data_IF_766811711979
#
_entry.id   IF_766811711979
#
_cell.length_a   1.000
_cell.length_b   1.000
_cell.length_c   1.000
_cell.angle_alpha   90.00
_cell.angle_beta   90.00
_cell.angle_gamma   90.00
#
_symmetry.space_group_name_H-M   'P 1'
#
loop_
_entity.id
_entity.type
_entity.pdbx_description
1 polymer ?
#
# COMPACT_ATOMS: atom_id res chain seq x y z
N UNK A 1 9.16 11.23 6.61
CA UNK A 1 7.91 10.00 6.75
C UNK A 1 6.67 10.79 6.18
N UNK A 2 6.50 9.98 5.34
CA UNK A 2 5.53 10.08 4.06
C UNK A 2 4.39 9.43 4.71
N UNK A 3 3.40 10.22 3.74
CA UNK A 3 1.91 9.56 3.63
C UNK A 3 1.50 9.28 2.14
N UNK A 4 2.05 8.06 1.57
CA UNK A 4 1.39 7.15 0.44
C UNK A 4 0.19 6.46 -0.01
N UNK A 5 -0.27 7.44 -1.12
CA UNK A 5 -1.99 6.59 -1.14
C UNK A 5 -2.03 5.99 -2.52
N UNK A 6 -1.91 4.41 -2.56
CA UNK A 6 -1.78 3.57 -3.35
C UNK A 6 -2.82 3.03 -3.97
N UNK A 7 -3.16 2.47 -5.27
CA UNK A 7 -4.33 1.74 -5.46
C UNK A 7 -3.78 -0.23 -5.47
N UNK A 8 -2.98 -0.44 -5.18
CA UNK A 8 -2.60 -1.98 -5.28
C UNK A 8 -1.29 -2.33 -4.19
N UNK A 9 -1.29 -3.46 -3.60
CA UNK A 9 -0.15 -3.68 -2.66
C UNK A 9 1.20 -3.94 -3.67
N UNK A 10 2.35 -2.96 -3.52
CA UNK A 10 3.13 -3.35 -4.40
C UNK A 10 4.18 -3.52 -3.59
N UNK A 11 5.29 -4.08 -3.73
CA UNK A 11 7.01 -4.07 -3.05
C UNK A 11 7.13 -2.59 -3.41
N UNK A 12 7.34 -1.77 -2.43
CA UNK A 12 7.91 -0.18 -2.17
C UNK A 12 9.19 -0.22 -1.53
N UNK A 13 10.36 -1.05 -2.01
CA UNK A 13 11.62 -1.76 -1.63
C UNK A 13 12.60 -1.24 -2.61
N UNK A 14 13.55 -0.33 -2.26
CA UNK A 14 14.53 -0.63 -3.74
C UNK A 14 15.73 -1.29 -2.83
N UNK A 15 15.78 -2.68 -3.20
CA UNK A 15 16.78 -3.62 -3.09
C UNK A 15 17.93 -2.94 -2.62
N UNK A 16 18.65 -3.61 -1.46
CA UNK A 16 20.05 -3.83 -1.47
C UNK A 16 20.07 -4.95 -0.55
N UNK A 17 21.26 -5.67 -1.88
CA UNK A 17 21.24 -6.91 -0.96
C UNK A 17 22.10 -7.38 0.32
N UNK A 18 22.19 -6.26 1.10
CA UNK A 18 22.61 -6.39 2.40
C UNK A 18 21.76 -5.51 3.36
N UNK A 19 20.56 -5.77 3.05
CA UNK A 19 19.41 -5.03 4.01
C UNK A 19 18.17 -5.89 3.39
N UNK A 20 17.25 -5.89 5.13
CA UNK A 20 16.22 -6.71 4.86
C UNK A 20 14.81 -5.61 5.17
N UNK A 21 14.23 -5.53 4.31
CA UNK A 21 13.34 -4.33 4.32
C UNK A 21 12.29 -5.28 5.29
N UNK A 22 11.43 -4.57 6.27
CA UNK A 22 10.28 -5.52 6.98
C UNK A 22 9.03 -4.95 6.87
N UNK A 23 7.98 -5.27 6.14
CA UNK A 23 6.84 -4.58 6.01
C UNK A 23 5.76 -5.30 7.10
N UNK A 24 5.02 -4.14 8.07
CA UNK A 24 3.52 -4.46 8.29
C UNK A 24 2.45 -4.18 7.61
N UNK A 25 1.52 -5.27 7.07
CA UNK A 25 0.59 -4.79 6.58
C UNK A 25 -1.07 -4.92 7.65
N UNK A 26 -1.63 -4.01 7.17
CA UNK A 26 -2.99 -4.36 8.38
C UNK A 26 -4.41 -3.96 7.30
N UNK A 27 -5.58 -4.99 7.00
CA UNK A 27 -6.63 -4.32 6.68
C UNK A 27 -7.19 -3.30 7.64
N UNK A 28 -7.77 -2.55 6.90
CA UNK A 28 -8.37 -1.56 7.52
C UNK A 28 -10.21 -0.72 6.82
N UNK A 29 -10.74 -0.21 7.43
CA UNK A 29 -11.82 0.26 6.98
C UNK A 29 -11.81 1.42 6.41
N UNK A 30 -12.99 1.30 5.73
CA UNK A 30 -12.88 3.04 5.42
C UNK A 30 -13.03 4.58 6.27
N UNK A 31 -13.38 4.24 7.32
CA UNK A 31 -13.61 5.02 8.42
C UNK A 31 -12.42 5.48 8.79
N UNK A 32 -11.28 4.71 9.02
CA UNK A 32 -9.87 4.50 9.81
C UNK A 32 -8.98 5.11 8.96
N UNK A 33 -9.15 4.97 7.34
CA UNK A 33 -8.61 5.07 6.32
C UNK A 33 -8.27 6.94 6.21
N UNK A 34 -10.26 7.21 6.18
CA UNK A 34 -10.36 8.77 6.68
C UNK A 34 -9.71 9.44 7.32
N UNK A 35 -9.52 8.67 8.71
CA UNK A 35 -8.81 9.25 9.61
C UNK A 35 -7.64 9.33 9.47
N UNK A 36 -6.42 8.30 9.36
CA UNK A 36 -5.08 8.60 8.97
C UNK A 36 -5.02 9.58 8.10
N UNK A 37 -5.24 9.31 6.70
CA UNK A 37 -5.55 10.86 6.15
C UNK A 37 -5.70 11.80 6.65
N UNK A 38 -6.70 12.17 7.19
CA UNK A 38 -7.05 13.36 7.86
C UNK A 38 -6.00 13.61 8.93
N UNK A 39 -5.74 13.11 9.93
CA UNK A 39 -4.79 13.53 10.80
C UNK A 39 -3.17 13.60 10.37
N UNK A 40 -2.72 13.12 9.02
CA UNK A 40 -1.95 13.19 8.39
C UNK A 40 -1.82 14.53 7.61
N UNK A 41 -3.13 15.08 7.08
CA UNK A 41 -2.77 16.37 6.62
C UNK A 41 -2.98 17.52 7.78
N UNK A 42 -3.61 17.30 8.67
CA UNK A 42 -3.40 18.25 9.91
C UNK A 42 -2.39 18.41 10.47
N UNK A 43 -1.13 17.29 10.77
CA UNK A 43 -0.31 17.47 11.02
C UNK A 43 0.75 17.78 10.42
N UNK A 44 0.69 18.43 8.77
CA UNK A 44 1.45 18.84 7.83
C UNK A 44 2.45 18.03 7.17
N UNK A 45 2.02 16.34 7.53
CA UNK A 45 2.70 15.63 6.50
C UNK A 45 2.94 15.50 5.03
N UNK A 46 3.39 14.94 4.68
CA UNK A 46 3.84 15.11 3.00
C UNK A 46 3.10 14.08 2.88
N UNK A 47 2.00 14.01 1.76
CA UNK A 47 0.72 12.87 1.54
C UNK A 47 0.91 12.82 -0.27
N UNK A 48 1.61 11.84 -0.58
CA UNK A 48 2.29 11.52 -2.14
C UNK A 48 1.30 10.55 -2.70
N UNK A 49 0.36 11.54 -3.90
CA UNK A 49 -0.50 10.38 -4.25
C UNK A 49 0.18 9.56 -5.15
N UNK A 50 0.42 8.20 -5.25
CA UNK A 50 1.03 7.33 -5.77
C UNK A 50 -0.33 6.07 -6.65
N UNK A 51 -1.37 6.70 -6.97
CA UNK A 51 -2.60 6.64 -7.62
C UNK A 51 -2.23 6.27 -9.13
N UNK A 52 -2.25 5.19 -9.27
CA UNK A 52 -1.72 4.73 -11.08
C UNK A 52 -2.96 4.74 -12.03
N UNK A 53 -4.07 5.08 -11.55
CA UNK A 53 -5.59 5.19 -12.41
C UNK A 53 -6.51 6.00 -12.49
N UNK A 54 -6.50 6.42 -13.06
CA UNK A 54 -7.50 7.97 -13.01
C UNK A 54 -8.84 7.61 -12.37
N UNK A 55 -9.60 6.35 -12.96
CA UNK A 55 -10.68 5.79 -12.48
C UNK A 55 -11.16 5.28 -10.74
N UNK A 56 -9.48 5.13 -10.57
CA UNK A 56 -9.47 4.91 -9.03
C UNK A 56 -9.25 6.15 -8.21
N UNK A 57 -8.69 7.27 -8.87
CA UNK A 57 -8.67 9.00 -8.33
C UNK A 57 -10.00 9.23 -8.26
N UNK A 58 -10.62 8.71 -8.95
CA UNK A 58 -12.34 9.50 -8.98
C UNK A 58 -13.22 8.68 -8.35
N UNK A 59 -12.83 7.35 -8.34
CA UNK A 59 -13.92 6.22 -7.07
C UNK A 59 -13.29 6.79 -5.60
N UNK A 60 -12.47 7.26 -5.26
CA UNK A 60 -11.89 7.31 -3.92
C UNK A 60 -12.25 8.69 -3.75
N UNK A 61 -12.13 10.00 -4.71
CA UNK A 61 -12.83 11.74 -4.47
C UNK A 61 -14.96 10.87 -4.25
N UNK A 62 -15.05 10.14 -4.86
CA UNK A 62 -16.62 9.36 -4.67
C UNK A 62 -16.92 9.44 -3.50
N UNK A 63 -16.37 8.33 -2.67
CA UNK A 63 -16.80 7.71 -1.51
C UNK A 63 -15.92 8.32 -0.24
N UNK A 64 -14.95 9.44 -0.10
CA UNK A 64 -14.25 9.78 0.80
C UNK A 64 -14.74 11.27 0.88
N UNK A 65 -14.52 11.98 1.92
CA UNK A 65 -14.46 13.67 2.64
C UNK A 65 -14.36 14.63 1.39
N UNK A 66 -15.24 15.22 0.63
CA UNK A 66 -14.48 16.57 -0.04
C UNK A 66 -13.12 17.05 0.34
N UNK A 67 -12.86 16.92 1.60
CA UNK A 67 -11.05 18.00 1.90
C UNK A 67 -10.11 16.85 1.74
N UNK A 68 -10.23 15.58 1.50
CA UNK A 68 -9.11 14.23 1.46
C UNK A 68 -9.21 14.53 -0.11
N UNK A 69 -10.11 15.11 -1.13
CA UNK A 69 -10.64 15.12 -2.09
C UNK A 69 -9.14 15.69 -3.00
N UNK A 70 -8.66 16.81 -2.24
CA UNK A 70 -6.82 17.46 -2.97
C UNK A 70 -6.03 16.86 -3.30
N UNK A 71 -6.22 15.79 -2.12
CA UNK A 71 -4.75 14.90 -2.37
C UNK A 71 -4.76 13.43 -3.28
N UNK A 72 -6.08 13.51 -3.97
CA UNK A 72 -6.26 12.40 -4.42
C UNK A 72 -5.96 12.76 -6.04
N UNK A 73 -4.39 12.68 -6.10
CA UNK A 73 -4.08 13.10 -7.70
C UNK A 73 -3.83 11.38 -8.63
N UNK A 74 -4.08 11.54 -9.80
CA UNK A 74 -3.59 10.77 -10.24
C UNK A 74 -2.08 10.83 -10.70
N UNK A 75 -1.13 9.78 -10.30
CA UNK A 75 0.37 9.69 -10.47
C UNK A 75 0.96 8.29 -10.52
N UNK A 76 1.25 8.39 -11.41
CA UNK A 76 1.90 6.66 -11.90
C UNK A 76 3.17 7.06 -11.37
N UNK A 77 4.37 6.79 -10.33
CA UNK A 77 5.16 6.56 -9.94
C UNK A 77 6.00 5.76 -9.07
N UNK A 78 7.33 5.29 -9.57
CA UNK A 78 7.47 4.63 -8.72
C UNK A 78 7.92 4.60 -6.91
N UNK A 79 7.82 4.54 -6.08
CA UNK A 79 7.81 4.46 -4.87
C UNK A 79 8.12 3.33 -4.02
N UNK A 80 9.58 4.30 -2.74
CA UNK A 80 9.93 3.25 -2.52
C UNK A 80 9.99 4.14 -0.88
N UNK A 81 9.32 2.66 0.13
CA UNK A 81 9.48 3.34 1.52
C UNK A 81 10.75 3.69 2.13
N UNK A 82 10.57 4.57 3.08
CA UNK A 82 11.74 4.86 4.20
C UNK A 82 11.18 4.38 5.32
N UNK A 83 12.01 3.28 6.37
CA UNK A 83 11.42 3.40 7.88
C UNK A 83 10.55 4.29 8.31
N UNK A 84 9.15 4.13 8.85
CA UNK A 84 8.10 5.01 9.48
C UNK A 84 7.33 5.49 8.28
N UNK A 85 7.19 5.23 6.73
CA UNK A 85 6.76 5.89 5.95
C UNK A 85 5.27 4.92 5.92
N UNK A 86 4.31 5.43 5.80
CA UNK A 86 2.62 5.14 5.67
C UNK A 86 2.64 4.79 4.13
N UNK A 87 1.63 3.39 3.59
CA UNK A 87 1.16 3.89 2.78
C UNK A 87 -0.56 3.42 3.03
N UNK A 88 -1.38 4.05 2.31
CA UNK A 88 -2.69 4.15 2.79
C UNK A 88 -3.20 3.47 1.41
N UNK A 89 -3.33 1.92 1.22
CA UNK A 89 -3.36 1.10 0.15
C UNK A 89 -5.41 0.85 -0.30
N UNK A 90 -6.07 1.12 -1.60
CA UNK A 90 -7.59 0.88 -2.04
C UNK A 90 -7.13 -0.44 -2.82
N UNK A 91 -7.47 -1.22 -3.33
CA UNK A 91 -7.37 -2.53 -3.90
C UNK A 91 -8.65 -3.06 -3.84
N UNK A 92 -8.60 -3.39 -5.02
CA UNK A 92 -9.59 -4.68 -5.63
C UNK A 92 -9.07 -5.85 -5.00
N UNK A 93 -10.31 -6.48 -4.18
CA UNK A 93 -10.06 -7.71 -3.86
C UNK A 93 -9.75 -8.93 -4.86
N UNK A 94 -10.67 -9.30 -5.15
CA UNK A 94 -10.82 -10.07 -6.53
C UNK A 94 -9.60 -9.78 -7.81
N UNK A 95 -8.90 -10.80 -7.94
CA UNK A 95 -8.14 -10.67 -9.33
C UNK A 95 -8.78 -10.66 -10.75
N UNK A 96 -8.66 -9.63 -11.29
CA UNK A 96 -9.13 -9.46 -12.79
C UNK A 96 -8.62 -10.04 -13.55
N UNK A 97 -8.78 -9.89 -14.71
CA UNK A 97 -8.13 -10.41 -15.83
C UNK A 97 -6.94 -9.94 -16.25
N UNK A 98 -5.96 -10.36 -16.74
CA UNK A 98 -4.52 -10.00 -17.06
C UNK A 98 -4.53 -8.01 -18.01
N UNK A 99 -3.97 -7.31 -17.09
CA UNK A 99 -4.21 -5.84 -17.44
C UNK A 99 -5.93 -5.67 -17.46
N UNK A 100 -6.22 -6.16 -16.51
CA UNK A 100 -7.89 -5.43 -16.54
C UNK A 100 -7.99 -4.30 -15.67
N UNK A 101 -7.95 -2.46 -16.48
CA UNK A 101 -8.43 -1.45 -15.97
C UNK A 101 -9.60 -1.35 -15.06
N UNK A 102 -10.17 -1.22 -14.29
CA UNK A 102 -11.39 -0.95 -13.79
C UNK A 102 -12.14 -0.22 -14.07
N UNK A 103 -13.33 0.24 -14.69
CA UNK A 103 -14.50 1.77 -15.06
C UNK A 103 -14.16 2.27 -13.58
N UNK A 104 -15.05 3.60 -13.62
CA UNK A 104 -15.56 4.12 -12.21
C UNK A 104 -17.33 3.55 -11.77
N UNK A 105 -17.51 3.49 -12.57
CA UNK A 105 -18.79 2.33 -12.46
C UNK A 105 -18.62 1.21 -11.73
N UNK A 106 -17.78 -0.05 -12.47
CA UNK A 106 -17.22 -1.05 -11.93
C UNK A 106 -16.79 -1.05 -10.84
N UNK A 107 -15.96 -0.03 -10.08
CA UNK A 107 -14.95 0.05 -9.26
C UNK A 107 -16.70 0.91 -7.86
N UNK A 108 -17.35 1.54 -8.12
CA UNK A 108 -18.45 1.74 -7.44
C UNK A 108 -19.55 0.41 -7.11
N UNK A 109 -19.50 -0.54 -7.92
CA UNK A 109 -20.33 -1.59 -7.64
C UNK A 109 -19.17 -1.96 -7.11
N UNK A 110 -18.06 -2.75 -7.37
CA UNK A 110 -17.60 -3.68 -6.45
C UNK A 110 -17.31 -3.21 -4.90
N UNK A 111 -17.76 -2.04 -4.53
CA UNK A 111 -17.56 -0.92 -3.18
C UNK A 111 -18.78 -1.01 -2.33
N UNK A 112 -20.09 -0.96 -3.24
CA UNK A 112 -21.37 -1.09 -2.73
C UNK A 112 -21.62 -3.23 -2.52
N UNK A 113 -20.86 -4.20 -2.62
CA UNK A 113 -20.41 -5.56 -2.98
C UNK A 113 -19.89 -5.99 -1.72
N UNK A 114 -18.97 -4.81 -1.40
CA UNK A 114 -17.50 -5.15 -0.40
C UNK A 114 -16.52 -6.15 -1.07
N UNK A 115 -15.80 -5.49 -2.46
CA UNK A 115 -15.12 -6.38 -2.83
C UNK A 115 -13.49 -5.41 -2.95
N UNK A 116 -13.85 -4.27 -2.68
CA UNK A 116 -12.84 -3.25 -2.09
C UNK A 116 -12.28 -3.47 -1.15
N UNK A 117 -11.19 -3.28 -0.86
CA UNK A 117 -10.40 -3.64 0.76
C UNK A 117 -9.44 -2.04 0.64
N UNK A 118 -9.17 -1.89 1.95
CA UNK A 118 -8.39 -0.71 2.38
C UNK A 118 -7.21 -1.63 3.22
N UNK A 119 -6.43 -1.12 3.15
CA UNK A 119 -4.93 -1.63 3.77
C UNK A 119 -3.86 -0.41 4.68
N UNK A 120 -3.56 -0.43 5.79
CA UNK A 120 -1.98 0.26 6.23
C UNK A 120 -1.16 -0.69 6.00
N UNK A 121 -0.13 -0.12 5.20
CA UNK A 121 1.24 -0.85 4.84
C UNK A 121 2.34 0.00 5.21
N UNK A 122 3.11 -0.18 6.28
CA UNK A 122 4.37 0.27 7.11
C UNK A 122 5.64 -0.39 6.80
N UNK A 123 7.18 0.62 6.38
CA UNK A 123 8.15 -0.22 6.83
C UNK A 123 8.66 0.18 8.08
N UNK A 124 9.21 -0.90 8.43
CA UNK A 124 9.24 -0.76 10.00
C UNK A 124 10.82 -0.88 9.87
N UNK A 125 11.83 -0.03 10.90
CA UNK A 125 13.35 -0.52 11.26
C UNK A 125 13.28 -1.83 12.03
N UNK A 126 13.60 -2.95 11.61
CA UNK A 126 14.10 -3.75 12.35
C UNK A 126 15.47 -4.59 12.17
N UNK A 127 16.50 -4.17 12.95
CA UNK A 127 17.67 -4.54 12.88
C UNK A 127 18.18 -5.37 13.65
N UNK A 128 17.38 -6.62 14.66
CA UNK A 128 17.70 -7.78 14.66
C UNK A 128 17.05 -8.74 14.21
N UNK A 129 16.02 -8.58 12.87
CA UNK A 129 15.22 -9.57 12.54
C UNK A 129 16.49 -10.04 11.04
N UNK A 130 17.48 -10.83 11.80
CA UNK A 130 18.44 -11.38 10.53
C UNK A 130 17.47 -12.80 10.08
N UNK A 131 16.39 -12.20 8.95
CA UNK A 131 16.06 -13.20 8.36
C UNK A 131 17.17 -13.48 7.32
N UNK A 132 18.25 -13.73 7.47
CA UNK A 132 19.47 -13.54 5.79
C UNK A 132 18.50 -14.97 5.51
N UNK A 133 18.14 -15.21 4.18
CA UNK A 133 17.64 -16.31 3.30
C UNK A 133 19.04 -16.68 3.10
N UNK A 134 20.34 -16.17 2.73
CA UNK A 134 21.75 -16.87 2.93
C UNK A 134 21.72 -18.10 4.15
N UNK A 135 21.59 -17.91 5.38
CA UNK A 135 21.79 -18.68 6.11
C UNK A 135 20.04 -19.49 6.60
N UNK A 136 19.05 -19.26 5.98
CA UNK A 136 18.10 -19.82 6.04
C UNK A 136 18.09 -21.86 5.37
N UNK A 137 18.76 -21.34 4.12
CA UNK A 137 19.13 -22.09 2.88
C UNK A 137 20.19 -22.81 3.65
N UNK A 138 21.23 -22.67 3.89
CA UNK A 138 22.35 -22.95 4.09
C UNK A 138 22.15 -24.15 5.45
N UNK A 139 21.22 -23.83 6.44
CA UNK A 139 20.72 -24.88 7.42
C UNK A 139 19.81 -25.57 7.00
N UNK A 140 19.03 -25.30 5.51
CA UNK A 140 18.07 -26.60 5.20
C UNK A 140 18.82 -27.84 4.16
N UNK A 141 20.22 -26.93 3.86
CA UNK A 141 20.82 -27.80 3.19
C UNK A 141 21.72 -28.97 4.20
N UNK A 142 22.58 -28.37 5.06
CA UNK A 142 22.90 -28.87 5.91
C UNK A 142 21.73 -30.42 6.80
N UNK A 143 20.42 -30.12 6.80
CA UNK A 143 19.86 -30.96 7.59
C UNK A 143 19.44 -32.22 6.36
N UNK A 144 19.73 -32.06 4.98
CA UNK A 144 19.13 -33.27 3.96
C UNK A 144 20.77 -33.90 3.87
N UNK A 145 21.58 -33.95 4.44
CA UNK A 145 22.69 -34.67 4.87
C UNK A 145 23.02 -35.20 5.68
N UNK A 146 21.94 -35.74 6.52
CA UNK A 146 21.54 -36.79 7.57
C UNK A 146 20.56 -37.63 7.31
#
# INVERSE_FOLDING_TARGET
MKLFLLNALINPYQGDPDETAVFITRRIDLPLYEQILKIAVEDGRDVVSALGHESTVDFLKGILAPDAAKHLVFNRESIFFEPGDLGLVCRVAERGDFMKEWSLAELMDLHKNGRIEFFLVTRVFAPELILDPKNFFASMEASDEH
#
